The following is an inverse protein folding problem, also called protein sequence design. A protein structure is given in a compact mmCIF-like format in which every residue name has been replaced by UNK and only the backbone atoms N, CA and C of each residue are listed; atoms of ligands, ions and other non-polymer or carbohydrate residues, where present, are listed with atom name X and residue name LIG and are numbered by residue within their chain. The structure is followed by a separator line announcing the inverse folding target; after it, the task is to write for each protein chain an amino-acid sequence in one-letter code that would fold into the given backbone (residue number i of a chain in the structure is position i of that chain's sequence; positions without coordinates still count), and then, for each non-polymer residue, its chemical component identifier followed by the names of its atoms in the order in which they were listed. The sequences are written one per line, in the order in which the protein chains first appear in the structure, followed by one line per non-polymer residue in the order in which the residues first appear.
data_IF_701988632338
#
_entry.id   IF_701988632338
#
_cell.length_a   1.000
_cell.length_b   1.000
_cell.length_c   1.000
_cell.angle_alpha   90.00
_cell.angle_beta   90.00
_cell.angle_gamma   90.00
#
_symmetry.space_group_name_H-M   'P 1'
#
loop_
_entity.id
_entity.type
_entity.pdbx_description
1 polymer ?
#
# COMPACT_ATOMS: atom_id res chain seq x y z
N UNK A 1 -3.45 -7.46 14.68
CA UNK A 1 -4.58 -7.70 13.15
C UNK A 1 -3.45 -7.75 12.15
N UNK A 2 -4.01 -8.31 10.90
CA UNK A 2 -2.75 -9.02 9.99
C UNK A 2 -2.64 -7.67 8.61
N UNK A 3 -3.44 -6.31 8.55
CA UNK A 3 -3.19 -5.41 7.72
C UNK A 3 -2.12 -4.76 7.69
N UNK A 4 -0.64 -5.22 6.87
CA UNK A 4 0.63 -4.10 6.86
C UNK A 4 1.00 -4.36 8.01
N UNK A 5 0.85 -4.53 9.00
CA UNK A 5 1.93 -4.48 10.40
C UNK A 5 3.36 -5.28 10.19
N UNK A 6 2.97 -6.73 9.46
CA UNK A 6 4.07 -7.98 9.37
C UNK A 6 4.59 -7.46 8.35
N UNK A 7 5.20 -5.96 7.39
CA UNK A 7 6.29 -5.94 6.42
C UNK A 7 7.75 -6.07 6.58
N UNK A 8 8.25 -7.23 6.47
CA UNK A 8 9.55 -7.57 6.95
C UNK A 8 10.44 -6.46 5.81
N UNK A 9 11.79 -6.25 6.44
CA UNK A 9 12.98 -5.24 5.74
C UNK A 9 13.99 -5.33 6.79
N UNK A 10 15.00 -4.87 6.24
CA UNK A 10 15.93 -3.59 6.57
C UNK A 10 15.36 -2.04 7.23
N UNK A 11 15.84 -1.44 8.10
CA UNK A 11 15.26 -0.24 8.53
C UNK A 11 15.08 0.95 7.67
N UNK A 12 15.94 0.95 6.37
CA UNK A 12 16.17 1.51 5.68
C UNK A 12 15.47 1.87 4.31
N UNK A 13 14.92 -0.02 3.90
CA UNK A 13 14.15 -0.18 3.16
C UNK A 13 12.68 -0.01 3.29
N UNK A 14 12.34 -0.25 5.05
CA UNK A 14 10.80 0.22 5.38
C UNK A 14 10.64 1.85 5.87
N UNK A 15 11.55 2.70 5.95
CA UNK A 15 11.50 4.09 5.76
C UNK A 15 10.84 4.43 4.39
N UNK A 16 10.92 3.82 3.44
CA UNK A 16 10.37 4.21 2.06
C UNK A 16 8.69 3.54 1.89
N UNK A 17 8.48 3.28 2.97
CA UNK A 17 6.96 2.34 2.82
C UNK A 17 6.11 2.72 3.76
N UNK A 18 5.07 3.75 3.10
CA UNK A 18 4.16 3.89 4.02
C UNK A 18 2.63 3.61 3.59
N UNK A 19 1.84 2.79 4.35
CA UNK A 19 0.31 2.80 3.96
C UNK A 19 -0.24 3.49 4.93
N UNK A 20 -1.30 4.44 4.05
CA UNK A 20 -2.80 5.58 4.48
C UNK A 20 -3.60 4.68 4.36
N UNK A 21 -4.35 4.31 5.18
CA UNK A 21 -5.94 3.55 4.96
C UNK A 21 -6.95 4.24 5.87
N UNK A 22 -8.24 4.05 5.35
CA UNK A 22 -9.43 4.74 6.12
C UNK A 22 -10.43 3.24 5.41
N UNK A 23 -10.94 2.66 6.72
CA UNK A 23 -11.56 1.45 6.32
C UNK A 23 -13.13 2.57 6.43
N UNK A 24 -14.01 2.27 5.22
CA UNK A 24 -15.38 2.42 5.35
C UNK A 24 -16.01 1.47 5.25
N UNK A 25 -17.05 1.91 5.89
CA UNK A 25 -18.11 0.24 5.76
C UNK A 25 -19.28 1.36 5.80
N UNK A 26 -20.61 1.43 4.90
CA UNK A 26 -21.83 2.05 4.69
C UNK A 26 -22.65 1.33 6.01
N UNK A 27 -22.36 0.19 6.20
CA UNK A 27 -23.43 -0.39 7.46
C UNK A 27 -23.52 0.11 8.49
N UNK A 28 -21.95 0.81 8.91
CA UNK A 28 -21.28 0.97 10.45
C UNK A 28 -21.99 2.38 10.40
N UNK A 29 -23.14 2.82 11.38
CA UNK A 29 -23.93 3.59 12.00
C UNK A 29 -22.38 4.66 12.34
N UNK A 30 -21.70 5.29 13.05
CA UNK A 30 -20.61 5.59 13.46
C UNK A 30 -20.34 6.59 12.37
N UNK A 31 -19.68 6.16 11.37
CA UNK A 31 -19.46 6.91 10.17
C UNK A 31 -20.30 7.68 9.42
N UNK A 32 -21.82 7.56 9.84
CA UNK A 32 -22.70 8.61 9.33
C UNK A 32 -22.67 9.68 10.14
N UNK A 33 -22.67 9.92 11.54
CA UNK A 33 -22.84 11.04 12.63
C UNK A 33 -21.99 12.30 12.50
N UNK A 34 -21.14 12.22 10.98
CA UNK A 34 -20.81 13.44 10.46
C UNK A 34 -21.38 14.56 9.29
N UNK A 35 -20.96 15.78 9.49
CA UNK A 35 -22.18 16.59 8.92
C UNK A 35 -22.49 16.18 7.75
N UNK A 36 -21.05 15.84 6.50
CA UNK A 36 -21.34 15.75 5.04
C UNK A 36 -21.45 14.08 5.11
N UNK A 37 -22.25 13.81 3.94
CA UNK A 37 -22.67 12.69 3.25
C UNK A 37 -21.31 11.55 3.04
N UNK A 38 -21.49 10.42 3.73
CA UNK A 38 -20.12 9.01 3.95
C UNK A 38 -19.23 9.38 2.30
N UNK A 39 -20.10 9.32 1.39
CA UNK A 39 -19.59 9.26 -0.06
C UNK A 39 -18.80 10.49 -0.59
N UNK A 40 -19.39 11.82 -0.14
CA UNK A 40 -18.82 12.94 -0.41
C UNK A 40 -17.45 12.63 0.48
N UNK A 41 -17.36 12.99 1.84
CA UNK A 41 -16.36 12.72 2.29
C UNK A 41 -15.14 11.58 1.70
N UNK A 42 -15.00 10.22 1.70
CA UNK A 42 -14.40 9.29 1.18
C UNK A 42 -14.02 9.76 -0.44
N UNK A 43 -14.71 10.26 -1.17
CA UNK A 43 -14.44 11.31 -2.45
C UNK A 43 -13.11 12.30 -2.12
N UNK A 44 -13.23 12.91 -1.40
CA UNK A 44 -12.50 14.25 -1.12
C UNK A 44 -11.40 13.29 -0.40
N UNK A 45 -11.22 12.29 0.34
CA UNK A 45 -10.76 11.57 0.92
C UNK A 45 -9.45 10.86 -0.10
N UNK A 46 -10.19 10.24 -1.27
CA UNK A 46 -9.21 9.80 -2.16
C UNK A 46 -8.31 10.53 -3.21
N UNK A 47 -9.37 12.30 -3.28
CA UNK A 47 -8.75 13.15 -4.07
C UNK A 47 -7.54 13.58 -3.31
N UNK A 48 -7.64 13.37 -2.38
CA UNK A 48 -6.32 14.65 -1.34
C UNK A 48 -5.07 13.22 -1.60
N UNK A 49 -5.12 11.82 -0.86
CA UNK A 49 -4.55 10.95 -1.21
C UNK A 49 -3.98 11.16 -2.49
N UNK A 50 -4.63 11.47 -3.44
CA UNK A 50 -4.41 11.41 -5.28
C UNK A 50 -3.07 12.10 -5.38
N UNK A 51 -3.10 13.57 -4.55
CA UNK A 51 -2.36 14.66 -4.75
C UNK A 51 -1.08 14.92 -3.86
N UNK A 52 -1.08 13.72 -3.38
CA UNK A 52 0.05 13.58 -2.80
C UNK A 52 1.45 12.13 -2.87
N UNK A 53 1.54 11.90 -4.04
CA UNK A 53 2.03 11.40 -5.22
C UNK A 53 2.31 9.99 -4.73
N UNK A 54 1.26 9.25 -4.64
CA UNK A 54 1.25 8.05 -4.21
C UNK A 54 1.70 6.88 -5.45
N UNK A 55 2.28 5.78 -5.17
CA UNK A 55 2.80 4.79 -5.57
C UNK A 55 1.79 3.37 -5.52
N UNK A 56 1.02 3.67 -5.00
CA UNK A 56 -0.36 2.65 -5.27
C UNK A 56 -1.49 3.96 -4.72
N UNK A 57 -2.77 3.45 -4.94
CA UNK A 57 -4.10 4.06 -4.72
C UNK A 57 -4.91 3.05 -5.03
N UNK A 58 -6.00 3.13 -4.25
CA UNK A 58 -6.95 2.21 -4.52
C UNK A 58 -8.90 2.43 -3.73
N UNK A 59 -9.58 2.39 -5.06
CA UNK A 59 -10.91 2.78 -4.07
C UNK A 59 -11.53 1.24 -4.34
N UNK A 60 -12.56 0.75 -3.65
CA UNK A 60 -13.47 -0.35 -4.08
C UNK A 60 -15.15 0.17 -4.31
N UNK A 61 -15.55 -0.52 -5.43
CA UNK A 61 -17.16 -0.78 -5.53
C UNK A 61 -17.61 -1.48 -5.89
N UNK A 62 -19.15 -1.68 -5.41
CA UNK A 62 -20.00 -3.10 -5.71
C UNK A 62 -19.21 -3.61 -6.45
N UNK A 63 -18.82 -3.26 -7.68
CA UNK A 63 -18.62 -4.76 -8.82
C UNK A 63 -16.99 -4.60 -9.20
N UNK A 64 -15.91 -3.74 -8.73
CA UNK A 64 -14.96 -4.21 -9.01
C UNK A 64 -13.55 -3.50 -8.18
N UNK A 65 -12.73 -3.32 -7.79
CA UNK A 65 -11.61 -2.73 -7.38
C UNK A 65 -10.93 -1.83 -8.24
N UNK A 66 -10.40 -0.55 -8.18
CA UNK A 66 -10.28 0.58 -8.70
C UNK A 66 -8.98 0.33 -7.99
N UNK A 67 -7.99 0.08 -9.23
CA UNK A 67 -6.10 -0.01 -8.61
C UNK A 67 -5.14 0.20 -9.35
N UNK A 68 -4.96 1.53 -9.09
CA UNK A 68 -3.75 2.46 -9.36
C UNK A 68 -2.23 1.69 -8.43
N UNK A 69 -1.38 1.15 -9.57
CA UNK A 69 0.26 0.93 -8.91
C UNK A 69 1.17 1.44 -10.16
N UNK A 70 2.12 1.82 -9.35
CA UNK A 70 2.99 2.32 -10.43
C UNK A 70 3.73 1.85 -11.36
N UNK A 71 3.58 2.02 -12.46
CA UNK A 71 4.48 1.08 -13.18
C UNK A 71 3.35 0.34 -14.31
N UNK A 72 1.92 -0.17 -13.56
CA UNK A 72 1.15 -0.48 -14.36
C UNK A 72 0.64 -0.07 -15.57
N UNK A 73 0.96 -0.58 -16.75
CA UNK A 73 0.13 0.27 -18.11
C UNK A 73 -0.71 -0.89 -17.95
N UNK A 74 -1.70 -0.10 -19.23
CA UNK A 74 -3.10 -1.42 -19.50
C UNK A 74 -2.63 -2.83 -20.18
N UNK A 75 -1.30 -2.42 -21.33
CA UNK A 75 -0.71 -3.37 -22.05
C UNK A 75 -0.61 -4.62 -20.77
N UNK A 76 -0.10 -4.40 -19.78
CA UNK A 76 0.75 -5.29 -18.72
C UNK A 76 -0.84 -6.11 -18.02
N UNK A 77 -2.16 -5.61 -18.14
CA UNK A 77 -3.29 -6.58 -17.60
C UNK A 77 -3.59 -7.95 -18.01
N UNK A 78 -3.77 -8.49 -17.08
CA UNK A 78 -3.62 -10.04 -17.34
C UNK A 78 -4.81 -10.88 -16.38
N UNK A 79 -5.24 -11.69 -17.41
CA UNK A 79 -6.72 -12.59 -16.39
C UNK A 79 -7.84 -11.44 -16.08
N UNK A 80 -7.97 -11.01 -15.07
CA UNK A 80 -9.14 -10.37 -13.88
C UNK A 80 -8.32 -9.34 -13.44
N UNK A 81 -7.03 -9.23 -13.34
CA UNK A 81 -6.35 -7.97 -13.30
C UNK A 81 -6.21 -6.51 -14.27
N UNK A 82 -6.95 -5.74 -14.23
CA UNK A 82 -7.15 -4.63 -14.53
C UNK A 82 -6.82 -2.91 -13.77
N UNK A 83 -5.81 -2.58 -14.80
CA UNK A 83 -5.65 -1.24 -14.33
C UNK A 83 -6.44 -0.10 -14.28
N UNK A 84 -6.58 0.51 -12.96
CA UNK A 84 -7.03 1.69 -12.91
C UNK A 84 -6.16 2.99 -13.07
N UNK A 85 -6.88 4.08 -13.59
CA UNK A 85 -6.42 5.61 -13.54
C UNK A 85 -6.75 6.11 -12.03
N UNK A 86 -5.33 7.20 -12.06
CA UNK A 86 -5.92 8.18 -11.20
C UNK A 86 -6.85 8.70 -10.90
N UNK A 87 -7.58 9.38 -11.72
CA UNK A 87 -8.35 10.15 -12.32
C UNK A 87 -10.10 8.97 -11.95
N UNK A 88 -9.64 8.12 -12.57
CA UNK A 88 -10.94 6.84 -12.39
C UNK A 88 -11.32 6.58 -10.62
N UNK A 89 -9.87 6.80 -9.83
CA UNK A 89 -10.23 6.43 -8.41
C UNK A 89 -10.66 7.42 -7.71
N UNK A 90 -9.82 8.84 -8.14
CA UNK A 90 -10.37 10.02 -7.49
C UNK A 90 -11.77 10.61 -7.72
N UNK A 91 -12.15 10.23 -8.79
CA UNK A 91 -13.71 10.69 -9.03
C UNK A 91 -14.62 9.68 -8.96
N UNK A 92 -14.58 8.67 -8.07
CA UNK A 92 -15.32 7.30 -7.80
C UNK A 92 -15.96 7.82 -6.85
N UNK A 93 -17.89 8.00 -7.05
CA UNK A 93 -18.51 8.14 -6.14
C UNK A 93 -19.60 7.51 -5.51
N UNK A 94 -19.16 5.66 -5.89
CA UNK A 94 -19.85 4.58 -5.79
C UNK A 94 -18.76 3.65 -4.82
N UNK A 95 -18.45 4.44 -3.37
CA UNK A 95 -17.12 3.97 -3.33
C UNK A 95 -17.69 2.07 -1.66
N UNK A 96 -17.36 1.06 -1.41
CA UNK A 96 -17.82 0.73 -0.23
C UNK A 96 -16.03 -0.03 -0.42
N UNK A 97 -16.22 -0.24 1.54
CA UNK A 97 -14.97 -0.91 1.91
C UNK A 97 -14.24 0.01 2.17
N UNK A 98 -13.05 0.11 1.08
CA UNK A 98 -11.57 0.26 1.86
C UNK A 98 -10.94 1.16 0.75
N UNK A 99 -10.35 2.54 1.11
CA UNK A 99 -9.35 3.57 0.82
C UNK A 99 -8.07 3.08 0.88
N UNK A 100 -7.20 3.33 0.31
CA UNK A 100 -5.67 3.24 0.79
C UNK A 100 -4.84 3.91 -0.16
N UNK A 101 -3.84 4.11 -0.09
CA UNK A 101 -2.97 4.96 -0.48
C UNK A 101 -1.37 4.40 0.22
N UNK A 102 -0.45 4.03 -1.06
CA UNK A 102 1.13 3.81 -0.15
C UNK A 102 2.03 4.82 -1.09
N UNK A 103 2.92 5.22 -0.24
CA UNK A 103 3.78 6.12 -0.24
C UNK A 103 5.06 5.79 -0.05
N UNK A 104 6.07 6.38 -0.96
CA UNK A 104 7.51 6.17 -0.70
C UNK A 104 8.71 7.25 0.17
N UNK A 105 7.85 8.80 0.32
CA UNK A 105 8.49 9.50 0.56
C UNK A 105 7.49 10.01 2.44
N UNK A 106 8.50 10.53 3.68
CA UNK A 106 7.44 10.74 4.53
C UNK A 106 7.20 12.25 4.29
N UNK A 107 7.77 12.91 3.49
CA UNK A 107 7.20 14.25 2.99
C UNK A 107 5.98 14.47 2.32
N UNK A 108 5.76 13.24 1.65
CA UNK A 108 4.50 13.54 0.88
C UNK A 108 3.42 12.74 1.68
N UNK A 109 3.74 11.85 2.64
CA UNK A 109 2.76 11.59 4.00
C UNK A 109 2.43 12.77 4.89
N UNK A 110 3.56 13.75 5.36
CA UNK A 110 3.35 14.81 6.45
C UNK A 110 2.14 15.93 5.56
N UNK A 111 2.39 16.02 3.79
CA UNK A 111 1.72 16.63 3.45
C UNK A 111 0.38 16.14 3.14
N UNK A 112 -0.37 15.26 2.90
CA UNK A 112 -0.92 14.40 3.37
C UNK A 112 -2.06 14.48 4.70
N UNK A 113 -0.94 14.50 5.68
CA UNK A 113 -1.70 14.66 6.97
C UNK A 113 -2.58 15.86 7.61
N UNK A 114 -1.58 16.57 6.98
CA UNK A 114 -1.98 18.21 7.13
C UNK A 114 -3.04 18.73 6.69
N UNK A 115 -3.44 17.75 5.36
CA UNK A 115 -4.39 18.13 4.25
C UNK A 115 -5.87 17.85 4.85
N UNK A 116 -5.25 16.41 5.24
CA UNK A 116 -6.53 15.38 5.51
C UNK A 116 -6.90 15.84 7.22
N UNK A 117 -5.93 16.57 8.22
CA UNK A 117 -6.47 17.16 9.27
C UNK A 117 -7.14 18.67 8.90
N UNK A 118 -6.76 19.22 8.17
CA UNK A 118 -7.90 20.64 7.80
C UNK A 118 -9.27 20.02 7.39
N UNK A 119 -8.83 19.08 6.50
CA UNK A 119 -10.47 18.90 5.87
C UNK A 119 -11.24 18.27 6.73
N UNK A 120 -10.79 18.08 7.99
CA UNK A 120 -11.57 17.14 8.81
C UNK A 120 -12.86 15.72 8.54
N UNK A 121 -12.50 14.61 8.08
CA UNK A 121 -13.60 14.59 7.24
C UNK A 121 -13.97 13.04 8.10
N UNK A 122 -13.99 14.02 9.54
CA UNK A 122 -14.78 12.13 10.05
C UNK A 122 -14.14 10.99 10.09
N UNK A 123 -13.27 10.49 9.02
CA UNK A 123 -12.70 9.46 8.70
C UNK A 123 -11.98 8.70 9.76
N UNK A 124 -11.10 7.51 10.07
CA UNK A 124 -10.39 7.08 10.92
C UNK A 124 -9.54 6.54 10.09
N UNK A 125 -8.46 7.27 10.25
CA UNK A 125 -6.61 7.37 9.65
C UNK A 125 -6.22 6.29 10.52
N UNK A 126 -5.50 4.71 9.60
CA UNK A 126 -4.67 4.30 9.78
C UNK A 126 -3.03 4.62 9.07
N UNK A 127 -2.19 4.91 9.78
CA UNK A 127 -0.76 5.59 8.84
C UNK A 127 0.14 3.75 9.44
N UNK A 128 0.62 3.08 8.90
CA UNK A 128 1.37 2.07 8.68
C UNK A 128 2.89 2.28 8.00
N UNK A 129 3.90 2.22 8.82
CA UNK A 129 5.40 2.91 8.53
C UNK A 129 6.01 2.67 9.87
N UNK A 130 7.70 2.79 9.75
CA UNK A 130 8.21 2.70 10.98
C UNK A 130 7.99 3.54 11.89
N UNK A 131 7.57 3.15 13.07
CA UNK A 131 6.95 3.87 14.57
C UNK A 131 7.95 5.24 14.24
N UNK A 132 8.78 5.73 14.51
CA UNK A 132 9.57 6.74 14.89
C UNK A 132 9.12 7.83 13.35
N UNK A 133 9.24 7.12 12.55
CA UNK A 133 8.60 8.01 11.06
C UNK A 133 7.57 8.49 10.93
N UNK A 134 6.55 7.25 11.39
CA UNK A 134 4.85 7.70 11.42
C UNK A 134 4.89 8.96 12.12
N UNK A 135 5.35 8.54 13.38
CA UNK A 135 5.25 9.30 15.22
C UNK A 135 6.02 10.77 14.54
N UNK A 136 7.10 11.23 13.81
CA UNK A 136 7.51 12.67 13.34
C UNK A 136 7.03 12.90 12.34
N UNK A 137 6.23 12.22 11.47
CA UNK A 137 5.18 12.51 10.54
C UNK A 137 3.92 13.39 10.85
N UNK A 138 3.54 12.71 12.30
CA UNK A 138 2.10 13.27 12.97
C UNK A 138 2.26 14.44 13.45
N UNK A 139 3.46 14.07 14.57
CA UNK A 139 4.06 15.59 15.04
C UNK A 139 4.09 17.13 14.51
N UNK A 140 4.86 16.84 12.92
CA UNK A 140 5.22 17.74 11.93
C UNK A 140 3.57 18.08 11.38
N UNK A 141 2.45 17.08 11.46
CA UNK A 141 1.04 17.47 10.87
C UNK A 141 0.54 18.43 11.98
N UNK A 142 0.70 17.82 13.14
CA UNK A 142 -0.12 18.51 14.53
C UNK A 142 -0.98 17.76 15.14
N UNK A 143 -0.76 16.45 14.93
CA UNK A 143 -1.63 15.35 15.12
C UNK A 143 -1.56 14.20 15.97
N UNK A 144 -1.52 14.03 16.92
CA UNK A 144 -1.60 13.09 18.24
C UNK A 144 -2.10 11.58 17.49
N UNK A 145 -1.18 10.41 17.57
CA UNK A 145 -1.60 8.78 17.16
C UNK A 145 -2.24 8.41 18.94
N UNK A 146 -3.86 8.17 18.48
CA UNK A 146 -4.38 7.76 19.77
C UNK A 146 -4.46 6.61 20.12
N UNK A 147 -3.65 5.38 18.95
CA UNK A 147 -3.72 4.10 19.22
C UNK A 147 -2.49 4.10 18.44
N UNK A 148 -1.45 2.73 19.30
CA UNK A 148 -0.96 1.92 18.23
C UNK A 148 -1.23 -0.06 18.26
N UNK A 149 -0.88 -0.20 17.00
CA UNK A 149 -0.78 -2.02 17.02
C UNK A 149 0.67 -2.19 16.55
N UNK A 150 0.93 -3.30 16.86
CA UNK A 150 2.37 -3.79 16.94
C UNK A 150 2.14 -5.26 16.82
N UNK A 151 2.89 -5.55 15.34
CA UNK A 151 3.66 -7.03 15.29
C UNK A 151 3.98 -7.91 16.21
N UNK A 152 4.15 -8.75 16.58
CA UNK A 152 5.13 -9.76 17.97
C UNK A 152 5.91 -10.76 16.69
N UNK A 153 5.96 -10.32 15.18
CA UNK A 153 6.90 -11.23 14.50
C UNK A 153 5.99 -12.48 14.43
N UNK A 154 7.25 -13.04 13.53
CA UNK A 154 7.17 -14.65 13.56
C UNK A 154 7.58 -15.73 14.48
N UNK A 155 7.02 -16.18 15.36
CA UNK A 155 7.45 -17.41 16.21
C UNK A 155 7.47 -18.80 15.91
N UNK A 156 8.37 -19.70 16.34
CA UNK A 156 8.32 -21.22 15.92
C UNK A 156 9.23 -21.56 14.74
N UNK A 157 9.02 -22.51 13.96
CA UNK A 157 10.36 -22.77 12.75
C UNK A 157 10.72 -22.02 11.72
N UNK A 158 11.16 -20.87 12.01
CA UNK A 158 11.24 -19.85 11.26
C UNK A 158 12.79 -20.07 9.99
N UNK A 159 13.20 -21.05 10.05
CA UNK A 159 13.84 -22.28 9.16
C UNK A 159 12.78 -22.42 7.99
N UNK A 160 11.50 -23.18 7.98
CA UNK A 160 10.88 -23.25 7.35
C UNK A 160 10.59 -22.26 6.01
N UNK A 161 10.33 -21.35 6.37
CA UNK A 161 10.01 -19.31 5.77
C UNK A 161 10.95 -19.68 4.35
N UNK A 162 10.53 -18.68 3.56
CA UNK A 162 11.41 -18.89 2.88
C UNK A 162 12.90 -17.93 2.89
N UNK A 163 13.36 -17.22 1.70
CA UNK A 163 14.59 -17.18 1.89
C UNK A 163 14.57 -15.04 2.51
N UNK A 164 14.99 -14.48 3.07
CA UNK A 164 14.79 -13.01 3.46
C UNK A 164 14.00 -12.20 2.08
N UNK A 165 14.96 -12.06 1.26
CA UNK A 165 13.87 -11.49 0.16
C UNK A 165 13.12 -11.64 -0.52
N UNK A 166 12.62 -12.92 -0.25
CA UNK A 166 11.49 -13.38 -0.50
C UNK A 166 10.05 -13.26 0.04
N UNK A 167 10.44 -12.89 1.58
CA UNK A 167 9.70 -12.91 2.70
C UNK A 167 9.06 -10.94 2.53
N UNK A 168 10.51 -10.34 2.01
CA UNK A 168 10.25 -8.64 2.05
C UNK A 168 9.22 -8.72 1.05
N UNK A 169 9.16 -9.25 -0.37
CA UNK A 169 8.30 -9.31 -0.88
C UNK A 169 6.98 -9.69 -0.53
N UNK A 170 6.82 -10.65 -0.36
CA UNK A 170 5.38 -11.25 0.29
C UNK A 170 4.81 -10.85 0.70
N UNK A 171 5.30 -10.37 2.23
CA UNK A 171 4.96 -9.55 3.46
C UNK A 171 4.66 -8.46 3.12
N UNK A 172 4.92 -7.60 1.95
CA UNK A 172 4.08 -6.17 1.90
C UNK A 172 2.72 -6.42 1.52
N UNK A 173 2.00 -7.61 1.06
CA UNK A 173 0.66 -7.79 0.99
C UNK A 173 0.02 -7.97 2.64
N UNK A 174 0.77 -8.30 3.72
CA UNK A 174 0.04 -8.58 4.69
C UNK A 174 -0.34 -9.95 5.06
N UNK A 175 -1.65 -9.98 3.83
CA UNK A 175 -2.45 -11.52 3.41
C UNK A 175 -1.96 -12.36 2.75
N UNK A 176 -0.53 -12.67 3.11
CA UNK A 176 0.15 -13.98 2.24
C UNK A 176 -0.44 -14.30 0.65
N UNK A 177 -1.26 -13.17 -0.12
CA UNK A 177 -2.18 -13.30 -1.34
C UNK A 177 -0.38 -13.85 -2.35
N UNK A 178 0.75 -13.16 -2.36
CA UNK A 178 1.94 -13.02 -3.38
C UNK A 178 2.52 -14.51 -2.86
N UNK A 179 2.15 -15.68 -3.84
CA UNK A 179 3.05 -16.75 -3.69
C UNK A 179 4.91 -16.83 -3.38
N UNK A 180 5.22 -17.21 -2.60
CA UNK A 180 6.81 -17.17 -3.04
C UNK A 180 7.70 -17.58 -4.16
N UNK A 181 7.04 -18.66 -4.68
CA UNK A 181 7.21 -19.88 -5.54
C UNK A 181 7.14 -18.82 -7.07
N UNK A 182 6.51 -17.55 -6.98
CA UNK A 182 6.01 -16.51 -8.05
C UNK A 182 7.04 -15.47 -7.99
N UNK A 183 7.32 -14.72 -6.59
CA UNK A 183 8.27 -13.94 -6.17
C UNK A 183 9.73 -14.77 -7.07
N UNK A 184 10.34 -15.83 -6.46
CA UNK A 184 11.01 -16.73 -7.32
C UNK A 184 11.18 -16.71 -8.49
N UNK A 185 10.42 -17.27 -9.08
CA UNK A 185 10.61 -17.36 -10.91
C UNK A 185 10.57 -15.71 -11.26
N UNK A 186 9.85 -14.93 -10.93
CA UNK A 186 9.69 -13.03 -11.43
C UNK A 186 11.37 -12.41 -11.19
N UNK A 187 11.73 -12.87 -9.75
CA UNK A 187 13.61 -12.56 -9.65
C UNK A 187 14.40 -13.45 -10.45
N UNK A 188 14.24 -14.60 -10.81
CA UNK A 188 15.21 -15.13 -11.59
C UNK A 188 14.95 -14.99 -12.85
N UNK A 189 13.49 -14.51 -13.68
CA UNK A 189 13.22 -13.75 -15.08
C UNK A 189 14.20 -12.63 -15.03
N UNK A 190 13.99 -11.34 -13.70
CA UNK A 190 14.45 -10.59 -14.07
C UNK A 190 16.66 -10.71 -14.12
N UNK A 191 17.29 -11.41 -13.33
CA UNK A 191 18.39 -12.22 -13.40
C UNK A 191 18.88 -12.87 -14.48
N UNK A 192 18.04 -13.34 -15.49
CA UNK A 192 18.02 -13.66 -16.69
C UNK A 192 18.20 -12.30 -18.05
N UNK A 193 17.57 -11.22 -17.32
CA UNK A 193 17.72 -10.47 -18.84
C UNK A 193 16.61 -10.50 -19.06
N UNK A 194 15.25 -11.26 -18.52
CA UNK A 194 14.15 -11.21 -19.35
C UNK A 194 12.76 -11.12 -18.80
N UNK A 195 13.41 -9.39 -18.04
CA UNK A 195 12.28 -8.98 -17.62
C UNK A 195 12.69 -7.83 -16.49
N UNK A 196 12.54 -6.85 -16.69
CA UNK A 196 13.14 -5.83 -15.47
C UNK A 196 12.23 -6.05 -14.19
N UNK A 197 13.18 -5.16 -13.46
CA UNK A 197 12.49 -5.26 -11.72
C UNK A 197 11.68 -4.39 -11.64
N UNK A 198 11.06 -3.30 -12.22
CA UNK A 198 9.91 -2.77 -12.28
C UNK A 198 8.58 -3.43 -12.79
N UNK A 199 8.55 -3.97 -14.06
CA UNK A 199 8.07 -5.21 -14.60
C UNK A 199 7.56 -6.28 -13.14
N UNK A 200 8.35 -6.79 -12.61
CA UNK A 200 7.99 -7.89 -12.00
C UNK A 200 7.85 -7.28 -10.60
N UNK A 201 7.74 -6.05 -10.01
CA UNK A 201 7.24 -5.34 -8.88
C UNK A 201 5.57 -5.70 -9.14
N UNK A 202 5.51 -5.09 -10.41
CA UNK A 202 4.29 -5.12 -10.67
C UNK A 202 3.67 -6.25 -11.02
N UNK A 203 4.07 -7.27 -11.93
CA UNK A 203 3.77 -8.87 -11.60
C UNK A 203 3.16 -9.21 -10.06
N UNK A 204 3.99 -8.63 -9.11
CA UNK A 204 3.52 -8.99 -7.67
C UNK A 204 2.86 -8.09 -6.94
N UNK A 205 2.63 -7.16 -7.39
CA UNK A 205 1.75 -6.14 -6.90
C UNK A 205 0.12 -6.47 -7.40
N UNK A 206 0.02 -6.93 -8.54
CA UNK A 206 -0.84 -7.75 -9.37
C UNK A 206 -1.99 -8.49 -7.98
N UNK A 207 -1.22 -9.40 -7.28
CA UNK A 207 -1.31 -10.23 -6.47
C UNK A 207 -2.41 -9.72 -5.26
N UNK A 208 -1.53 -8.24 -5.00
CA UNK A 208 -2.20 -7.74 -3.88
C UNK A 208 -3.05 -7.04 -4.02
N UNK A 209 -4.93 -8.00 -4.35
CA UNK A 209 -5.97 -7.64 -3.85
C UNK A 209 -6.25 -6.00 -3.48
N UNK A 210 -5.85 -5.91 -2.21
CA UNK A 210 -5.97 -4.55 -1.66
C UNK A 210 -4.92 -3.71 -1.79
N UNK A 211 -4.11 -3.45 -2.67
CA UNK A 211 -3.52 -2.27 -3.42
C UNK A 211 -2.51 -1.79 -2.28
N UNK A 212 -1.97 -2.38 -1.60
CA UNK A 212 -0.78 -1.91 -0.59
C UNK A 212 0.14 -2.52 -0.90
N UNK A 213 0.61 -2.74 -2.20
CA UNK A 213 1.99 -3.53 -2.43
C UNK A 213 2.94 -1.87 -3.14
N UNK A 214 4.08 -1.53 -2.53
CA UNK A 214 4.97 -0.74 -2.96
C UNK A 214 5.65 -1.27 -3.51
N UNK A 215 5.25 -0.96 -5.07
CA UNK A 215 6.28 -1.16 -6.36
C UNK A 215 7.54 -0.92 -6.14
N UNK A 216 7.68 0.32 -5.63
CA UNK A 216 9.10 1.15 -5.78
C UNK A 216 10.01 0.12 -5.01
N UNK A 217 9.81 0.02 -3.80
CA UNK A 217 10.55 -0.97 -2.87
C UNK A 217 10.69 -2.09 -3.21
N UNK A 218 9.81 -2.75 -3.76
CA UNK A 218 9.59 -4.12 -4.64
C UNK A 218 10.59 -4.26 -5.77
N UNK A 219 10.66 -3.44 -6.63
CA UNK A 219 11.72 -3.14 -7.34
C UNK A 219 13.09 -3.35 -6.92
N UNK A 220 13.12 -2.27 -6.03
CA UNK A 220 14.93 -2.38 -5.17
C UNK A 220 15.31 -3.44 -4.54
N UNK A 221 14.43 -4.40 -4.13
CA UNK A 221 14.35 -5.71 -3.59
C UNK A 221 15.22 -6.26 -4.52
N UNK A 222 14.11 -6.86 -5.81
CA UNK A 222 14.18 -7.22 -6.62
C UNK A 222 16.00 -7.41 -7.35
N UNK A 223 16.18 -5.80 -7.34
CA UNK A 223 17.25 -5.18 -8.14
C UNK A 223 18.30 -6.02 -7.28
N UNK A 224 18.39 -5.47 -6.36
CA UNK A 224 19.58 -5.71 -5.11
C UNK A 224 19.88 -7.23 -5.24
N UNK A 225 19.07 -8.22 -5.35
CA UNK A 225 19.12 -9.49 -5.06
C UNK A 225 19.45 -10.02 -6.58
N UNK A 226 19.26 -9.69 -7.71
CA UNK A 226 19.65 -9.90 -9.29
C UNK A 226 21.16 -9.50 -9.62
N UNK A 227 21.46 -8.36 -8.69
CA UNK A 227 22.90 -8.17 -9.73
C UNK A 227 24.10 -8.80 -9.19
N UNK A 228 25.11 -9.47 -10.03
CA UNK A 228 26.08 -10.56 -9.61
C UNK A 228 26.86 -9.45 -8.84
N UNK A 229 26.94 -9.59 -7.42
CA UNK A 229 28.46 -9.33 -7.07
C UNK A 229 29.30 -9.81 -7.53
N UNK A 230 29.84 -8.84 -7.99
CA UNK A 230 31.34 -9.17 -9.22
C UNK A 230 32.10 -8.52 -8.26
#
# INVERSE_FOLDING_TARGET
MTHTHHRRGFRESLENDFVVLAMIDPAVKAQHTYKEALTERVTRFLDICGRHNPVALAARTPDRRLRYLKGWEANMDSGIHRVANMREITSCEDIEGIGHAVYTKKLDVIGLLVELRKADLGLSIVVSGVFEEVFDACERAGIEPHTVNMSLETWGKTELLPKSSVLELCTMCGHAMIAPKLAETLMGRVKRGGMTPEEAAVELGKQCTCNIFNTVRAAEIIRSNTIEKT
#
